data_IF_653416912104
#
_entry.id   IF_653416912104
#
_cell.length_a   1.000
_cell.length_b   1.000
_cell.length_c   1.000
_cell.angle_alpha   90.00
_cell.angle_beta   90.00
_cell.angle_gamma   90.00
#
_symmetry.space_group_name_H-M   'P 1'
#
loop_
_entity.id
_entity.type
_entity.pdbx_description
1 polymer ?
#
# COMPACT_ATOMS: atom_id res chain seq x y z
N UNK A 1 8.62 -11.05 -5.72
CA UNK A 1 8.02 -9.70 -5.71
C UNK A 1 6.95 -9.68 -6.38
N UNK A 2 6.35 -10.85 -7.27
CA UNK A 2 4.97 -11.23 -8.04
C UNK A 2 4.20 -11.81 -7.08
N UNK A 3 4.91 -12.63 -5.88
CA UNK A 3 3.98 -13.39 -5.33
C UNK A 3 3.27 -12.84 -4.37
N UNK A 4 4.21 -11.84 -3.94
CA UNK A 4 3.53 -11.20 -3.05
C UNK A 4 2.85 -9.52 -3.12
N UNK A 5 2.82 -9.56 -4.39
CA UNK A 5 1.35 -8.77 -5.04
C UNK A 5 0.32 -9.34 -5.09
N UNK A 6 0.50 -10.79 -5.64
CA UNK A 6 -0.79 -12.02 -5.77
C UNK A 6 -1.55 -11.94 -4.55
N UNK A 7 -0.72 -12.05 -3.33
CA UNK A 7 -0.93 -12.23 -2.18
C UNK A 7 -2.03 -10.99 -1.40
N UNK A 8 -1.21 -9.70 -2.05
CA UNK A 8 -2.01 -8.47 -1.63
C UNK A 8 -3.73 -7.79 -2.15
N UNK A 9 -3.32 -8.44 -3.81
CA UNK A 9 -4.55 -8.36 -4.66
C UNK A 9 -5.39 -9.60 -4.20
N UNK A 10 -5.18 -10.28 -3.80
CA UNK A 10 -6.08 -11.29 -3.22
C UNK A 10 -6.77 -11.01 -2.23
N UNK A 11 -5.90 -10.59 -1.27
CA UNK A 11 -6.50 -9.88 0.38
C UNK A 11 -7.36 -8.68 -0.25
N UNK A 12 -6.76 -7.67 -1.07
CA UNK A 12 -8.02 -6.91 -1.18
C UNK A 12 -9.05 -7.34 -1.83
N UNK A 13 -9.12 -7.85 -2.71
CA UNK A 13 -10.30 -8.55 -3.38
C UNK A 13 -11.12 -9.21 -2.53
N UNK A 14 -10.75 -9.96 -1.34
CA UNK A 14 -11.57 -10.43 -0.35
C UNK A 14 -11.65 -9.84 0.85
N UNK A 15 -10.99 -9.18 0.95
CA UNK A 15 -11.15 -8.18 2.57
C UNK A 15 -10.87 -6.75 2.44
N UNK A 16 -10.91 -5.83 1.30
CA UNK A 16 -10.58 -4.60 0.81
C UNK A 16 -10.93 -3.50 2.19
N UNK A 17 -12.17 -3.80 3.48
CA UNK A 17 -12.37 -3.62 4.57
C UNK A 17 -11.55 -3.47 5.60
N UNK A 18 -10.51 -4.34 5.51
CA UNK A 18 -9.61 -4.83 6.54
C UNK A 18 -8.31 -3.78 6.33
N UNK A 19 -8.17 -3.22 8.07
CA UNK A 19 -7.03 -2.91 8.63
C UNK A 19 -6.11 -2.77 7.43
N UNK A 20 -5.14 -1.81 7.37
CA UNK A 20 -3.98 -2.09 6.30
C UNK A 20 -4.24 -2.77 5.04
N UNK A 21 -5.16 -3.36 4.82
CA UNK A 21 -5.15 -4.03 3.21
C UNK A 21 -5.05 -3.22 1.92
N UNK A 22 -5.42 -2.19 1.82
CA UNK A 22 -5.65 -1.20 1.24
C UNK A 22 -4.34 -0.70 1.03
N UNK A 23 -3.41 -0.16 2.00
CA UNK A 23 -1.81 0.31 2.08
C UNK A 23 -1.40 -0.54 1.85
N UNK A 24 -1.44 -2.32 2.42
CA UNK A 24 -0.57 -2.79 1.96
C UNK A 24 -0.38 -3.46 0.13
N UNK A 25 -1.57 -3.19 -0.14
CA UNK A 25 -1.76 -3.56 -1.73
C UNK A 25 -0.92 -2.83 -2.12
N UNK A 26 -1.73 -0.97 -1.61
CA UNK A 26 -0.74 0.06 -2.74
C UNK A 26 0.82 0.04 -2.62
N UNK A 27 1.76 -0.45 -1.23
CA UNK A 27 2.86 -1.01 -1.08
C UNK A 27 3.62 -1.81 -1.84
N UNK A 28 2.59 -3.22 -2.15
CA UNK A 28 2.82 -3.96 -3.02
C UNK A 28 2.97 -3.41 -4.36
N UNK A 29 1.71 -2.67 -4.88
CA UNK A 29 2.12 -2.06 -6.59
C UNK A 29 2.92 -1.62 -6.73
N UNK A 30 3.29 -0.58 -6.11
CA UNK A 30 4.59 0.70 -6.15
C UNK A 30 5.55 0.22 -5.81
N UNK A 31 6.25 -0.92 -4.86
CA UNK A 31 7.51 -1.55 -5.15
C UNK A 31 7.65 -2.71 -6.53
N UNK A 32 6.45 -2.99 -7.06
CA UNK A 32 6.37 -3.79 -8.23
C UNK A 32 6.32 -2.43 -9.65
N UNK A 33 6.44 -1.49 -9.53
CA UNK A 33 6.43 -0.43 -10.66
C UNK A 33 5.07 -0.24 -10.96
N UNK A 34 4.26 -0.50 -10.97
CA UNK A 34 2.50 -0.28 -10.69
C UNK A 34 1.99 0.83 -10.62
N UNK A 35 2.84 2.01 -11.25
CA UNK A 35 2.37 3.49 -10.29
C UNK A 35 0.94 3.64 -11.01
N UNK A 36 0.36 3.50 -11.84
CA UNK A 36 -0.71 3.55 -12.15
C UNK A 36 -1.97 3.04 -11.21
N UNK A 37 -1.76 1.81 -11.10
CA UNK A 37 -2.70 1.20 -10.12
C UNK A 37 -2.04 1.53 -8.85
N UNK A 38 -1.00 1.79 -8.61
CA UNK A 38 -1.11 2.23 -7.06
C UNK A 38 -1.80 3.60 -6.93
N UNK A 39 -1.88 4.67 -7.67
CA UNK A 39 -2.15 5.53 -7.64
C UNK A 39 -3.83 5.50 -7.83
N UNK A 40 -4.69 4.44 -8.02
CA UNK A 40 -6.08 4.28 -8.06
C UNK A 40 -6.37 3.81 -6.72
N UNK A 41 -5.58 2.99 -5.86
CA UNK A 41 -6.02 2.65 -4.60
C UNK A 41 -5.34 3.73 -3.60
N UNK A 42 -4.61 4.44 -4.31
CA UNK A 42 -4.15 5.99 -3.22
C UNK A 42 -5.28 6.92 -2.82
N UNK A 43 -5.91 7.07 -3.97
CA UNK A 43 -7.29 7.79 -3.62
C UNK A 43 -8.01 7.45 -3.51
N UNK A 44 -8.85 5.89 -3.31
CA UNK A 44 -9.58 5.31 -2.72
C UNK A 44 -8.93 5.29 -0.90
N UNK A 45 -7.97 4.78 -0.93
CA UNK A 45 -7.62 5.52 0.76
C UNK A 45 -8.24 6.53 1.06
N UNK A 46 -7.69 7.62 0.69
CA UNK A 46 -8.39 9.18 0.77
C UNK A 46 -9.35 9.37 0.86
N UNK A 47 -10.24 8.50 0.15
CA UNK A 47 -11.53 8.91 -0.21
C UNK A 47 -12.41 8.38 0.70
N UNK A 48 -11.82 6.94 1.60
CA UNK A 48 -12.18 6.78 2.65
C UNK A 48 -11.78 7.22 3.75
N UNK A 49 -10.61 7.53 4.12
CA UNK A 49 -9.89 7.99 4.95
C UNK A 49 -9.57 9.49 5.71
N UNK A 50 -9.71 10.08 4.12
CA UNK A 50 -9.19 11.88 4.48
C UNK A 50 -7.75 11.72 4.20
N UNK A 51 -6.95 10.96 4.54
CA UNK A 51 -5.65 11.05 4.33
C UNK A 51 -4.90 9.59 4.14
N UNK A 52 -3.58 9.64 3.50
CA UNK A 52 -2.71 8.44 3.99
C UNK A 52 -2.36 8.44 5.29
N UNK A 53 -1.76 7.31 5.63
CA UNK A 53 -0.89 7.47 6.81
C UNK A 53 0.65 8.05 6.56
N UNK A 54 1.17 8.77 7.41
CA UNK A 54 2.40 9.70 7.02
C UNK A 54 3.62 8.38 6.67
N UNK A 55 3.73 7.73 7.52
CA UNK A 55 4.58 6.61 7.41
C UNK A 55 4.36 5.55 6.04
N UNK A 56 3.41 5.69 5.17
CA UNK A 56 2.96 4.96 4.04
C UNK A 56 3.85 5.87 3.06
N UNK A 57 3.17 7.63 3.29
CA UNK A 57 3.47 8.47 2.32
C UNK A 57 4.92 8.53 2.11
N UNK A 58 5.81 8.22 3.65
CA UNK A 58 7.52 8.65 3.72
C UNK A 58 7.99 7.56 3.19
N UNK A 59 7.10 5.99 2.90
CA UNK A 59 8.04 4.85 2.20
C UNK A 59 7.59 5.17 0.49
N UNK A 60 6.77 5.37 0.06
CA UNK A 60 6.24 5.60 -0.98
C UNK A 60 7.22 6.75 -1.69
N UNK A 61 7.57 7.98 -0.84
CA UNK A 61 8.49 9.07 -1.21
C UNK A 61 10.09 8.54 -1.30
N UNK A 62 10.37 6.98 -0.52
CA UNK A 62 11.81 6.74 -0.58
C UNK A 62 12.31 7.19 0.72
N UNK A 63 11.69 7.99 1.88
CA UNK A 63 12.17 8.19 2.45
C UNK A 63 12.55 7.63 3.86
N UNK A 64 11.91 6.75 4.32
CA UNK A 64 12.06 5.30 4.65
C UNK A 64 12.18 3.97 3.68
N UNK A 65 12.84 2.83 4.20
CA UNK A 65 12.93 1.77 3.32
C UNK A 65 12.03 0.85 4.50
N UNK A 66 11.38 -0.07 3.38
CA UNK A 66 10.30 -1.12 3.61
C UNK A 66 10.32 -1.79 5.06
N UNK A 67 12.07 -1.99 5.23
CA UNK A 67 11.89 -2.51 6.86
C UNK A 67 12.10 -1.76 8.17
N UNK A 68 11.91 -0.42 7.85
CA UNK A 68 11.65 0.77 8.81
C UNK A 68 10.00 0.79 8.65
N UNK A 69 9.56 0.49 7.52
CA UNK A 69 8.10 0.61 7.85
C UNK A 69 7.47 0.05 8.77
N UNK A 70 8.27 -1.69 8.82
CA UNK A 70 7.58 -3.16 9.12
C UNK A 70 8.30 -3.66 10.19
N UNK A 71 9.45 -2.92 11.10
CA UNK A 71 10.09 -2.77 12.27
C UNK A 71 9.59 -1.31 13.34
N UNK A 72 9.08 -0.46 12.83
CA UNK A 72 9.11 0.91 13.71
C UNK A 72 7.78 1.51 14.00
N UNK A 73 6.64 0.52 13.02
CA UNK A 73 5.45 0.78 13.03
C UNK A 73 5.04 -0.31 14.24
#
# INVERSE_FOLDING_TARGET
MEEALKVAEEAYNNYSDGEYIRETYLIALHFNDLIEEAQVIKNEIIELQGQLEEETQKLLEGEITLEEYYVEG
#
